data_IF_444997761189
#
_entry.id   IF_444997761189
#
_cell.length_a   1.000
_cell.length_b   1.000
_cell.length_c   1.000
_cell.angle_alpha   90.00
_cell.angle_beta   90.00
_cell.angle_gamma   90.00
#
_symmetry.space_group_name_H-M   'P 1'
#
loop_
_entity.id
_entity.type
_entity.pdbx_description
1 polymer ?
#
# COMPACT_ATOMS: atom_id res chain seq x y z
N UNK A 1 -9.65 -14.99 -25.16
CA UNK A 1 -8.06 -14.64 -24.63
C UNK A 1 -7.97 -13.63 -25.60
N UNK A 2 -8.06 -12.57 -25.48
CA UNK A 2 -7.75 -11.29 -26.66
C UNK A 2 -6.32 -10.84 -26.94
N UNK A 3 -6.50 -10.99 -27.96
CA UNK A 3 -4.82 -10.74 -28.76
C UNK A 3 -4.47 -9.18 -27.93
N UNK A 4 -5.14 -8.41 -27.75
CA UNK A 4 -4.65 -7.12 -27.49
C UNK A 4 -3.89 -7.16 -26.21
N UNK A 5 -4.85 -8.00 -24.96
CA UNK A 5 -4.05 -8.45 -24.00
C UNK A 5 -2.60 -8.75 -24.34
N UNK A 6 -2.25 -9.97 -24.43
CA UNK A 6 -0.87 -10.30 -25.33
C UNK A 6 0.17 -9.20 -26.05
N UNK A 7 -0.51 -8.11 -26.58
CA UNK A 7 0.25 -6.94 -26.69
C UNK A 7 0.90 -6.15 -25.97
N UNK A 8 -0.15 -5.92 -25.20
CA UNK A 8 0.82 -4.91 -24.33
C UNK A 8 1.41 -5.50 -23.01
N UNK A 9 1.36 -6.74 -22.57
CA UNK A 9 1.99 -7.95 -21.43
C UNK A 9 3.61 -7.55 -22.38
N UNK A 10 3.51 -7.34 -23.43
CA UNK A 10 5.17 -7.37 -24.21
C UNK A 10 5.31 -6.22 -24.38
N UNK A 11 4.55 -5.10 -24.08
CA UNK A 11 4.86 -3.88 -24.24
C UNK A 11 5.75 -3.24 -22.54
N UNK A 12 5.62 -4.08 -21.52
CA UNK A 12 6.63 -3.64 -20.33
C UNK A 12 7.87 -4.06 -20.48
N UNK A 13 8.01 -4.51 -21.39
CA UNK A 13 9.62 -5.40 -22.31
C UNK A 13 10.40 -4.17 -22.99
N UNK A 14 9.71 -3.26 -23.92
CA UNK A 14 9.92 -2.87 -25.35
C UNK A 14 10.66 -0.97 -24.93
N UNK A 15 10.71 -0.51 -24.28
CA UNK A 15 11.54 0.81 -23.83
C UNK A 15 12.34 0.69 -23.23
N UNK A 16 13.22 -0.30 -23.78
CA UNK A 16 14.81 0.14 -23.90
C UNK A 16 15.14 1.11 -25.07
N UNK A 17 15.10 2.11 -24.69
CA UNK A 17 16.31 3.11 -25.34
C UNK A 17 17.47 2.80 -25.70
N UNK A 18 18.06 2.35 -26.90
CA UNK A 18 19.26 2.05 -27.22
C UNK A 18 19.64 3.47 -27.31
N UNK A 19 20.77 4.09 -26.24
CA UNK A 19 21.43 4.64 -27.02
C UNK A 19 22.67 3.95 -27.35
N UNK A 20 23.43 4.85 -28.33
CA UNK A 20 24.65 4.17 -28.65
C UNK A 20 25.83 4.54 -27.72
N UNK A 21 25.83 3.21 -27.21
CA UNK A 21 27.39 3.39 -26.85
C UNK A 21 28.36 3.58 -27.65
N UNK A 22 29.19 4.37 -27.85
CA UNK A 22 30.28 4.41 -28.67
C UNK A 22 31.52 4.49 -27.36
N UNK A 23 31.92 3.18 -27.11
CA UNK A 23 33.44 2.88 -26.02
C UNK A 23 34.49 3.47 -26.79
N UNK A 24 35.04 4.26 -26.22
CA UNK A 24 36.26 5.12 -26.67
C UNK A 24 36.70 4.26 -25.35
N UNK A 25 37.60 3.64 -25.33
CA UNK A 25 38.56 2.82 -24.19
C UNK A 25 39.84 3.41 -23.72
N UNK A 26 39.83 4.23 -22.82
CA UNK A 26 41.15 4.35 -21.87
C UNK A 26 40.90 3.17 -20.34
N UNK A 27 41.71 2.27 -21.03
CA UNK A 27 43.13 1.25 -20.04
C UNK A 27 43.33 1.69 -18.84
N UNK A 28 42.50 2.45 -17.63
CA UNK A 28 42.93 2.57 -16.87
C UNK A 28 43.39 1.26 -16.18
N UNK A 29 44.75 0.77 -15.94
CA UNK A 29 45.41 -0.33 -15.24
C UNK A 29 45.20 0.26 -13.85
N UNK A 30 43.99 -0.73 -13.49
CA UNK A 30 43.59 -1.08 -11.94
C UNK A 30 42.32 -1.58 -11.33
N UNK A 31 41.60 -2.20 -12.68
CA UNK A 31 40.70 -2.56 -12.76
C UNK A 31 40.43 -3.65 -11.58
N UNK A 32 39.37 -3.46 -10.74
CA UNK A 32 39.54 -4.61 -10.00
C UNK A 32 38.36 -5.67 -10.86
N UNK A 33 38.78 -6.77 -11.02
CA UNK A 33 38.26 -8.44 -11.85
C UNK A 33 37.14 -8.16 -10.47
N UNK A 34 35.73 -8.18 -11.38
CA UNK A 34 34.38 -8.66 -10.69
C UNK A 34 34.82 -9.90 -9.37
N UNK A 35 35.08 -9.79 -8.57
CA UNK A 35 34.47 -11.10 -7.95
C UNK A 35 33.34 -12.01 -8.19
N UNK A 36 32.86 -12.55 -8.95
CA UNK A 36 32.37 -13.37 -9.56
C UNK A 36 31.93 -14.79 -8.45
N UNK A 37 32.19 -15.10 -7.59
CA UNK A 37 32.23 -15.83 -5.99
C UNK A 37 31.60 -14.58 -4.54
N UNK A 38 31.54 -13.58 -5.60
CA UNK A 38 30.61 -12.76 -4.47
C UNK A 38 29.68 -12.97 -4.30
N UNK A 39 29.25 -13.36 -3.17
CA UNK A 39 27.71 -13.13 -2.30
C UNK A 39 27.19 -11.71 -1.97
N UNK A 40 26.11 -11.63 -2.62
CA UNK A 40 25.39 -10.08 -2.24
C UNK A 40 23.83 -10.47 -1.78
N UNK A 41 23.31 -9.95 -1.21
CA UNK A 41 22.50 -9.69 -0.61
C UNK A 41 21.81 -8.46 -0.91
N UNK A 42 20.12 -8.65 -1.48
CA UNK A 42 18.92 -7.79 -1.72
C UNK A 42 17.83 -8.16 -0.46
N UNK A 43 17.75 -6.89 -0.74
CA UNK A 43 16.50 -6.48 0.63
C UNK A 43 15.11 -6.08 0.28
N UNK A 44 14.22 -6.45 -0.03
CA UNK A 44 12.71 -5.50 -0.21
C UNK A 44 12.27 -5.34 1.19
N UNK A 45 12.20 -4.01 1.23
CA UNK A 45 11.15 -3.36 2.28
C UNK A 45 10.39 -3.39 2.07
N UNK A 46 9.25 -3.18 2.95
CA UNK A 46 7.43 -3.13 2.39
C UNK A 46 6.66 -2.20 3.76
N UNK A 47 6.23 -1.58 3.18
CA UNK A 47 5.05 -1.80 4.09
C UNK A 47 3.64 -1.07 3.26
N UNK A 48 2.32 -1.05 3.91
CA UNK A 48 1.16 -1.26 3.11
C UNK A 48 -0.25 -0.45 4.53
N UNK A 49 -1.19 -0.13 3.92
CA UNK A 49 -2.59 0.01 4.73
C UNK A 49 -1.88 0.85 5.50
N UNK A 50 -1.31 2.42 5.12
CA UNK A 50 -0.60 3.72 5.67
C UNK A 50 -1.70 4.49 6.20
N UNK A 51 -2.72 4.60 5.57
CA UNK A 51 -4.30 5.25 5.36
C UNK A 51 -4.09 6.30 5.94
N UNK A 52 -2.94 7.18 5.12
CA UNK A 52 -2.26 8.63 5.62
C UNK A 52 -1.80 8.46 7.14
N UNK A 53 -1.73 8.02 8.12
CA UNK A 53 -1.26 8.08 9.26
C UNK A 53 -0.27 8.97 9.17
N UNK A 54 -0.02 9.91 9.00
CA UNK A 54 0.64 11.11 9.15
C UNK A 54 1.44 11.70 10.44
N UNK A 55 0.14 11.41 11.15
CA UNK A 55 0.66 12.46 12.58
C UNK A 55 0.65 11.22 13.72
N UNK A 56 1.36 11.42 14.35
CA UNK A 56 2.13 10.48 15.72
C UNK A 56 1.06 10.34 16.87
N UNK A 57 0.15 9.77 17.31
CA UNK A 57 -0.76 8.93 18.20
C UNK A 57 -0.10 7.81 19.23
N UNK A 58 -0.68 7.62 19.97
CA UNK A 58 -0.17 6.53 21.19
C UNK A 58 -0.03 5.30 20.53
N UNK A 59 -0.47 5.01 19.32
CA UNK A 59 -0.29 3.38 19.15
C UNK A 59 0.15 3.92 17.46
N UNK A 60 0.61 4.74 17.04
CA UNK A 60 0.60 5.07 15.36
C UNK A 60 1.85 5.43 15.54
N UNK A 61 2.69 5.20 15.00
CA UNK A 61 3.84 6.21 14.52
C UNK A 61 4.06 7.42 14.23
N UNK A 62 3.52 7.69 13.10
CA UNK A 62 3.10 8.83 12.39
C UNK A 62 3.85 8.37 10.95
N UNK A 63 4.03 9.46 10.02
CA UNK A 63 5.38 9.43 9.09
C UNK A 63 6.30 9.38 9.21
N UNK A 64 6.76 10.41 10.13
CA UNK A 64 8.32 10.56 10.51
C UNK A 64 8.80 9.57 11.00
N UNK A 65 8.54 9.02 12.10
CA UNK A 65 9.17 7.88 12.32
C UNK A 65 9.42 6.76 11.48
N UNK A 66 7.76 6.17 10.60
CA UNK A 66 7.71 5.49 9.52
C UNK A 66 9.26 5.89 8.22
N UNK A 67 9.47 6.48 7.79
CA UNK A 67 10.40 7.17 7.10
C UNK A 67 11.99 7.03 7.51
N UNK A 68 11.70 7.19 8.47
CA UNK A 68 13.46 7.25 9.55
C UNK A 68 13.23 5.94 9.64
N UNK A 69 12.39 4.78 10.02
CA UNK A 69 12.81 3.47 9.76
C UNK A 69 13.10 2.36 8.76
N UNK A 70 12.64 3.20 7.84
CA UNK A 70 12.83 2.88 6.53
C UNK A 70 14.78 3.01 6.15
N UNK A 71 14.91 4.45 6.72
CA UNK A 71 16.26 5.07 6.21
C UNK A 71 17.47 4.28 6.62
N UNK A 72 16.68 3.92 7.98
CA UNK A 72 17.62 3.44 8.79
C UNK A 72 18.27 2.25 8.66
N UNK A 73 16.87 0.91 7.88
CA UNK A 73 16.97 -0.41 7.51
C UNK A 73 18.23 -0.07 5.99
N UNK A 74 17.33 0.72 4.94
CA UNK A 74 18.69 1.14 3.91
C UNK A 74 20.10 1.30 4.32
N UNK A 75 20.25 2.36 5.11
CA UNK A 75 21.48 1.77 6.02
C UNK A 75 22.68 0.86 6.33
N UNK A 76 21.36 -0.49 6.49
CA UNK A 76 22.31 -1.56 6.69
C UNK A 76 22.35 -2.39 5.48
N UNK A 77 21.62 -1.66 4.55
CA UNK A 77 21.87 -2.39 3.49
C UNK A 77 21.97 -1.86 2.14
N UNK A 78 22.41 -0.91 1.22
CA UNK A 78 22.22 -0.56 0.06
C UNK A 78 21.46 -1.00 -1.02
N UNK A 79 21.73 -2.53 -0.63
CA UNK A 79 20.58 -2.94 -1.89
C UNK A 79 19.18 -3.30 -1.39
N UNK A 80 18.31 -2.44 -1.08
CA UNK A 80 17.16 -1.98 -0.77
C UNK A 80 16.08 -1.88 -1.80
N UNK A 81 15.47 -2.64 -2.04
CA UNK A 81 14.13 -1.89 -2.38
C UNK A 81 13.27 -1.46 -1.59
N UNK A 82 13.02 -0.24 -1.93
CA UNK A 82 11.71 0.03 -0.61
C UNK A 82 9.76 0.11 -1.67
N UNK A 83 9.41 -0.66 -1.63
CA UNK A 83 7.89 -0.86 -1.93
C UNK A 83 6.71 -0.60 -1.02
N UNK A 84 5.51 -0.07 -1.74
CA UNK A 84 4.33 -0.26 -0.58
C UNK A 84 3.33 -1.04 -1.27
N UNK A 85 2.62 -1.68 -0.80
CA UNK A 85 1.33 -2.32 -1.18
C UNK A 85 0.11 -1.87 -1.03
N UNK A 86 -0.43 -0.23 -0.96
CA UNK A 86 -1.77 -0.09 -1.36
C UNK A 86 -2.37 0.66 -0.12
N UNK A 87 -3.41 1.24 -0.17
CA UNK A 87 -3.85 2.03 0.98
C UNK A 87 -3.37 3.48 1.50
N UNK A 88 -2.38 4.05 0.94
CA UNK A 88 -1.69 5.01 1.20
C UNK A 88 -2.07 6.45 2.06
N UNK A 89 -3.47 7.00 1.22
CA UNK A 89 -3.50 8.15 1.38
C UNK A 89 -4.57 8.48 2.05
N UNK A 90 -6.25 7.39 2.48
CA UNK A 90 -6.67 7.57 2.71
C UNK A 90 -7.35 6.91 3.70
N UNK A 91 -7.75 7.28 5.03
CA UNK A 91 -8.04 7.06 5.71
C UNK A 91 -7.95 7.66 7.34
N UNK A 92 -6.99 8.71 7.49
CA UNK A 92 -7.01 9.98 8.36
C UNK A 92 -7.54 10.89 8.11
N UNK A 93 -8.23 11.78 9.11
CA UNK A 93 -8.65 13.15 9.09
C UNK A 93 -7.73 14.00 8.33
N UNK A 94 -6.61 14.15 9.00
CA UNK A 94 -5.58 14.65 8.59
C UNK A 94 -5.25 14.77 7.04
N UNK A 95 -5.02 13.43 6.38
CA UNK A 95 -5.12 13.28 5.10
C UNK A 95 -5.77 13.67 4.44
N UNK A 96 -7.51 13.49 4.64
CA UNK A 96 -8.95 13.92 4.23
C UNK A 96 -8.64 15.25 3.63
N UNK A 97 -8.27 16.03 4.49
CA UNK A 97 -8.18 17.69 4.98
C UNK A 97 -6.70 18.14 3.90
N UNK A 98 -5.54 17.53 4.20
CA UNK A 98 -4.41 18.43 3.79
C UNK A 98 -4.38 17.00 2.05
N UNK A 99 -5.60 16.45 1.43
CA UNK A 99 -5.70 15.79 0.03
C UNK A 99 -4.28 14.79 -0.01
N UNK A 100 -4.03 14.16 0.86
CA UNK A 100 -2.54 13.14 1.26
C UNK A 100 -1.69 14.28 0.70
N UNK A 101 -1.62 15.42 1.34
CA UNK A 101 -0.18 16.17 0.68
C UNK A 101 0.73 15.86 1.10
N UNK A 102 1.40 14.71 2.49
CA UNK A 102 2.82 14.96 2.41
C UNK A 102 3.34 13.57 1.87
N UNK A 103 2.35 13.03 1.74
CA UNK A 103 2.66 11.63 1.14
C UNK A 103 3.83 11.81 -0.14
N UNK A 104 3.50 12.14 -1.57
CA UNK A 104 4.50 12.43 -2.42
C UNK A 104 5.94 12.74 -1.96
N UNK A 105 6.22 13.66 -0.87
CA UNK A 105 7.82 13.57 -0.01
C UNK A 105 8.04 12.63 0.61
N UNK A 106 7.02 12.28 1.37
CA UNK A 106 7.36 10.68 2.05
C UNK A 106 8.35 9.79 1.33
N UNK A 107 7.36 9.69 0.32
CA UNK A 107 7.50 8.62 -0.54
C UNK A 107 8.74 9.15 -1.59
N UNK A 108 9.27 9.99 -2.01
CA UNK A 108 10.25 10.32 -2.54
C UNK A 108 11.42 10.26 -1.91
N UNK A 109 11.36 11.09 0.04
CA UNK A 109 12.50 10.43 1.42
C UNK A 109 13.06 9.00 1.13
N UNK A 110 11.68 8.30 1.47
CA UNK A 110 12.53 6.73 1.14
C UNK A 110 13.00 5.89 0.32
N UNK A 111 12.81 6.89 -0.93
CA UNK A 111 12.78 6.32 -2.06
C UNK A 111 12.36 5.16 -2.90
N UNK A 112 10.44 5.16 -2.32
CA UNK A 112 9.86 3.97 -3.04
C UNK A 112 9.54 4.25 -4.25
N UNK A 113 9.46 2.55 -4.77
CA UNK A 113 10.16 2.49 -6.50
C UNK A 113 8.85 2.45 -6.87
N UNK A 114 7.56 1.98 -5.75
CA UNK A 114 6.33 1.48 -6.79
C UNK A 114 5.18 1.00 -5.60
N UNK A 115 3.96 0.82 -5.85
CA UNK A 115 3.12 1.04 -5.21
C UNK A 115 2.00 -0.05 -5.68
N UNK A 116 1.48 -0.67 -4.75
CA UNK A 116 0.23 -1.67 -5.70
C UNK A 116 -0.89 -0.72 -5.35
N UNK A 117 -1.84 -0.67 -6.16
CA UNK A 117 -3.24 -0.63 -5.95
C UNK A 117 -3.87 -1.23 -4.74
N UNK A 118 -4.70 -0.61 -3.82
CA UNK A 118 -5.75 -1.10 -2.58
C UNK A 118 -6.80 -0.35 -3.24
N UNK A 119 -8.13 -0.94 -2.13
CA UNK A 119 -8.70 -0.20 -2.34
C UNK A 119 -9.51 0.90 -2.15
N UNK A 120 -8.85 1.55 -1.24
CA UNK A 120 -9.17 3.11 -0.93
C UNK A 120 -8.06 3.78 -1.55
N UNK A 121 -7.40 3.53 -2.57
CA UNK A 121 -6.89 4.51 -3.49
C UNK A 121 -8.10 5.07 -4.24
N UNK A 122 -8.73 4.29 -4.59
CA UNK A 122 -10.14 4.91 -5.15
C UNK A 122 -10.93 6.23 -4.05
N UNK A 123 -11.18 5.74 -2.69
CA UNK A 123 -12.07 6.88 -2.14
C UNK A 123 -12.64 8.29 -2.67
N UNK A 124 -11.09 8.95 -2.70
CA UNK A 124 -11.54 9.91 -3.72
C UNK A 124 -12.16 10.27 -5.05
N UNK A 125 -12.29 8.71 -5.96
CA UNK A 125 -12.95 8.42 -6.71
C UNK A 125 -11.35 8.44 -8.02
N UNK A 126 -12.23 8.09 -8.79
CA UNK A 126 -10.87 7.77 -10.23
C UNK A 126 -9.76 8.30 -10.46
N UNK A 127 -10.64 10.11 -10.63
CA UNK A 127 -9.76 11.17 -11.44
C UNK A 127 -8.86 11.53 -10.41
N UNK A 128 -8.91 11.64 -9.20
CA UNK A 128 -7.69 11.54 -8.43
C UNK A 128 -6.86 10.31 -8.01
N UNK A 129 -6.97 9.66 -8.22
CA UNK A 129 -6.12 8.73 -8.42
C UNK A 129 -5.19 8.91 -9.81
N UNK A 130 -5.78 9.10 -10.78
CA UNK A 130 -5.12 9.23 -11.95
C UNK A 130 -4.26 10.14 -12.24
N UNK A 131 -4.79 11.54 -11.54
CA UNK A 131 -4.68 12.60 -12.20
C UNK A 131 -3.48 13.51 -11.05
N UNK A 132 -3.26 13.01 -10.00
CA UNK A 132 -2.74 13.09 -8.90
C UNK A 132 -2.02 12.29 -8.10
N UNK A 133 -2.29 11.27 -7.46
CA UNK A 133 -1.84 10.13 -7.15
C UNK A 133 -0.81 9.15 -7.67
N UNK A 134 -0.79 9.37 -9.17
CA UNK A 134 -0.36 8.50 -9.87
C UNK A 134 0.59 8.96 -10.69
N UNK A 135 0.53 10.03 -10.81
CA UNK A 135 1.39 11.33 -10.87
C UNK A 135 2.37 11.22 -10.09
N UNK A 136 2.45 11.04 -8.62
CA UNK A 136 3.80 11.31 -8.04
C UNK A 136 4.19 10.21 -7.50
N UNK A 137 3.81 8.60 -8.11
CA UNK A 137 3.86 7.51 -7.47
C UNK A 137 3.99 6.22 -8.50
N UNK A 138 4.49 5.55 -9.24
CA UNK A 138 4.30 4.57 -10.01
C UNK A 138 3.09 3.88 -9.17
N UNK A 139 1.87 3.29 -9.51
CA UNK A 139 1.33 2.69 -8.84
C UNK A 139 1.02 1.48 -10.46
N UNK A 140 1.31 0.42 -9.67
CA UNK A 140 0.66 -1.16 -10.40
C UNK A 140 -0.59 -1.94 -10.53
N UNK A 141 -0.98 -2.22 -11.12
CA UNK A 141 -1.76 -3.35 -10.97
C UNK A 141 -2.21 -4.23 -12.26
N UNK A 142 -2.30 -5.42 -12.51
CA UNK A 142 -2.39 -6.28 -13.10
C UNK A 142 -3.84 -6.56 -13.67
N UNK A 143 -4.71 -7.04 -12.47
CA UNK A 143 -6.12 -7.13 -12.37
C UNK A 143 -7.41 -6.18 -12.62
N UNK A 144 -6.99 -4.76 -12.50
CA UNK A 144 -7.81 -4.01 -12.89
C UNK A 144 -7.34 -3.67 -14.41
N UNK A 145 -8.84 -3.59 -15.10
CA UNK A 145 -9.05 -3.23 -16.23
C UNK A 145 -10.56 -2.46 -16.74
N UNK A 146 -10.42 -2.36 -17.94
CA UNK A 146 -12.00 -1.63 -18.62
C UNK A 146 -12.64 -2.34 -18.31
N UNK A 147 -13.89 -2.20 -17.90
CA UNK A 147 -15.22 -2.35 -17.63
C UNK A 147 -16.06 -2.91 -18.90
N UNK A 148 -15.99 -2.59 -20.18
CA UNK A 148 -16.30 -2.81 -21.37
C UNK A 148 -15.96 -3.98 -22.17
N UNK A 149 -14.80 -3.99 -22.24
CA UNK A 149 -13.81 -5.33 -22.77
C UNK A 149 -13.22 -5.95 -22.23
N UNK A 150 -12.63 -5.54 -20.51
CA UNK A 150 -11.66 -5.86 -20.42
C UNK A 150 -10.21 -5.62 -20.70
N UNK A 151 -10.13 -4.59 -21.49
CA UNK A 151 -8.49 -4.18 -21.81
C UNK A 151 -8.19 -3.39 -20.62
N UNK A 152 -6.68 -3.26 -20.94
CA UNK A 152 -5.75 -2.91 -20.24
C UNK A 152 -5.65 -1.06 -20.35
N UNK A 153 -5.85 -0.59 -19.13
CA UNK A 153 -5.92 1.20 -19.09
C UNK A 153 -4.33 1.21 -19.51
N UNK A 154 -4.90 2.65 -20.00
CA UNK A 154 -4.20 3.14 -20.43
C UNK A 154 -2.53 4.10 -19.46
N UNK A 155 -3.61 4.48 -18.43
CA UNK A 155 -2.76 4.94 -17.30
C UNK A 155 -2.34 3.87 -16.43
N UNK A 156 -2.67 2.92 -16.39
CA UNK A 156 -2.15 1.59 -15.26
C UNK A 156 -1.29 0.84 -15.86
N UNK A 157 0.36 0.77 -15.58
CA UNK A 157 0.73 -0.87 -15.71
C UNK A 157 0.62 -1.67 -14.75
N UNK A 158 0.57 -3.02 -15.44
CA UNK A 158 0.52 -4.59 -14.91
C UNK A 158 1.35 -4.78 -13.83
N UNK A 159 2.81 -4.22 -14.31
CA UNK A 159 3.89 -4.75 -13.64
C UNK A 159 5.15 -3.39 -13.99
N UNK A 160 5.93 -3.51 -12.90
CA UNK A 160 7.48 -2.62 -13.04
C UNK A 160 8.42 -3.23 -12.69
N UNK A 161 9.31 -3.00 -13.64
CA UNK A 161 10.74 -4.00 -13.32
C UNK A 161 12.15 -2.92 -12.71
N UNK A 162 12.67 -3.58 -11.36
CA UNK A 162 14.02 -2.71 -11.25
C UNK A 162 15.28 -3.75 -11.43
N UNK A 163 16.05 -2.66 -11.56
CA UNK A 163 17.60 -2.96 -12.16
C UNK A 163 18.40 -2.82 -11.05
N UNK A 164 18.32 -3.82 -10.45
CA UNK A 164 19.36 -3.65 -8.73
C UNK A 164 21.10 -4.18 -8.97
N UNK A 165 21.45 -2.82 -8.79
CA UNK A 165 22.94 -3.03 -9.35
C UNK A 165 23.85 -4.27 -8.00
N UNK A 166 24.67 -5.25 -8.53
CA UNK A 166 25.62 -5.79 -7.30
C UNK A 166 26.69 -5.44 -7.13
N UNK A 167 27.51 -5.79 -6.12
CA UNK A 167 28.67 -5.11 -5.61
C UNK A 167 29.44 -5.54 -6.40
N UNK A 168 29.60 -6.57 -7.02
CA UNK A 168 30.19 -7.86 -8.34
C UNK A 168 30.18 -7.18 -9.69
N UNK A 169 29.43 -5.61 -10.33
CA UNK A 169 29.38 -5.22 -11.04
C UNK A 169 28.45 -5.38 -12.05
N UNK A 170 27.33 -6.85 -11.77
CA UNK A 170 26.09 -7.27 -12.33
C UNK A 170 25.26 -6.35 -11.50
N UNK A 171 23.84 -7.35 -12.01
CA UNK A 171 22.87 -6.84 -11.92
C UNK A 171 21.65 -7.38 -12.01
N UNK A 172 20.64 -7.68 -11.26
CA UNK A 172 19.13 -8.47 -10.76
C UNK A 172 18.51 -7.19 -11.11
N UNK A 173 17.56 -8.13 -12.72
CA UNK A 173 16.44 -7.87 -12.80
C UNK A 173 15.32 -8.35 -12.14
N UNK A 174 14.45 -7.43 -11.25
CA UNK A 174 13.42 -7.81 -10.38
C UNK A 174 11.86 -7.70 -11.24
N UNK A 175 10.96 -7.98 -11.51
CA UNK A 175 9.48 -7.57 -12.07
C UNK A 175 8.68 -7.56 -10.72
N UNK A 176 8.26 -6.66 -10.44
CA UNK A 176 7.00 -6.56 -9.51
C UNK A 176 6.02 -6.18 -9.86
N UNK A 177 4.89 -7.44 -9.99
CA UNK A 177 3.10 -7.34 -10.11
C UNK A 177 2.44 -6.97 -9.57
N UNK A 178 1.98 -6.10 -10.07
CA UNK A 178 0.67 -5.31 -8.58
C UNK A 178 -0.44 -6.49 -9.25
N UNK A 179 -0.75 -6.84 -7.95
CA UNK A 179 -2.84 -6.82 -7.39
C UNK A 179 -3.27 -5.86 -6.60
N UNK A 180 -4.51 -6.54 -6.86
CA UNK A 180 -5.94 -5.60 -6.54
C UNK A 180 -6.45 -6.84 -5.83
N UNK A 181 -7.77 -6.39 -4.32
CA UNK A 181 -8.75 -7.32 -4.02
C UNK A 181 -9.79 -6.76 -5.13
N UNK A 182 -10.18 -7.90 -5.23
CA UNK A 182 -11.78 -7.97 -6.12
C UNK A 182 -12.84 -7.34 -5.75
N UNK A 183 -12.67 -7.69 -3.77
CA UNK A 183 -13.47 -6.97 -3.49
C UNK A 183 -14.07 -5.32 -3.71
N UNK A 184 -12.87 -4.87 -4.01
CA UNK A 184 -12.90 -3.04 -4.03
C UNK A 184 -14.57 -2.96 -5.21
N UNK A 185 -14.64 -3.90 -5.63
CA UNK A 185 -15.88 -3.88 -6.84
C UNK A 185 -17.07 -3.14 -5.70
N UNK A 186 -16.88 -4.00 -4.60
CA UNK A 186 -18.27 -3.94 -3.54
C UNK A 186 -18.05 -3.08 -2.57
N UNK A 187 -16.95 -3.01 -1.92
CA UNK A 187 -16.20 -2.25 -0.98
C UNK A 187 -16.03 -0.66 -0.75
N UNK A 188 -16.46 -0.58 -2.20
CA UNK A 188 -15.88 1.52 -2.65
C UNK A 188 -17.24 1.49 -3.63
N UNK A 189 -17.35 2.99 -3.56
CA UNK A 189 -18.64 3.64 -4.19
C UNK A 189 -18.54 3.22 -5.77
N UNK A 190 -19.85 2.56 -6.04
CA UNK A 190 -19.83 2.60 -7.73
C UNK A 190 -19.62 3.50 -8.20
N UNK A 191 -19.51 4.99 -7.62
CA UNK A 191 -19.23 6.22 -8.71
C UNK A 191 -18.24 5.93 -8.62
N UNK A 192 -17.16 5.78 -7.92
CA UNK A 192 -15.48 6.23 -7.71
C UNK A 192 -14.75 5.39 -8.77
N UNK A 193 -15.35 4.41 -8.87
CA UNK A 193 -14.79 3.06 -9.92
C UNK A 193 -15.36 2.89 -11.10
N UNK A 194 -16.36 4.16 -11.92
CA UNK A 194 -17.02 3.92 -12.79
C UNK A 194 -15.86 3.67 -14.29
N UNK A 195 -16.41 2.26 -14.86
CA UNK A 195 -15.43 2.39 -16.04
C UNK A 195 -14.50 1.48 -15.73
N UNK A 196 -14.11 1.32 -14.90
CA UNK A 196 -13.35 -0.36 -14.18
C UNK A 196 -13.69 -1.51 -13.57
N UNK A 197 -13.07 -2.43 -14.50
CA UNK A 197 -13.61 -3.72 -13.33
C UNK A 197 -12.15 -4.69 -12.74
N UNK A 198 -12.66 -5.39 -11.69
CA UNK A 198 -11.49 -6.27 -11.12
C UNK A 198 -11.18 -7.69 -11.31
N UNK A 199 -10.89 -8.43 -12.46
CA UNK A 199 -10.42 -9.77 -12.63
C UNK A 199 -10.05 -10.36 -11.78
N UNK A 200 -9.98 -11.66 -11.82
CA UNK A 200 -9.38 -12.73 -11.14
C UNK A 200 -7.94 -12.76 -11.07
N UNK A 201 -7.35 -12.01 -9.61
CA UNK A 201 -6.02 -12.07 -9.67
C UNK A 201 -4.84 -13.18 -10.42
N UNK A 202 -5.29 -14.62 -9.67
CA UNK A 202 -4.22 -15.67 -10.46
C UNK A 202 -4.29 -15.38 -11.77
N UNK A 203 -5.72 -15.55 -12.90
CA UNK A 203 -5.24 -15.48 -13.92
C UNK A 203 -4.34 -13.95 -14.41
N UNK A 204 -4.76 -12.61 -14.07
CA UNK A 204 -3.87 -11.72 -14.01
C UNK A 204 -2.17 -12.19 -13.75
N UNK A 205 -2.05 -12.52 -12.89
CA UNK A 205 -0.64 -12.89 -12.72
C UNK A 205 0.14 -14.00 -13.19
N UNK A 206 -0.61 -15.05 -13.58
CA UNK A 206 -0.49 -16.36 -14.55
C UNK A 206 0.05 -15.36 -15.70
N UNK A 207 -0.72 -14.49 -16.59
CA UNK A 207 -0.46 -13.83 -17.74
C UNK A 207 0.48 -13.28 -17.75
N UNK A 208 1.00 -12.37 -16.66
CA UNK A 208 1.92 -11.43 -16.74
C UNK A 208 3.78 -12.82 -16.32
N UNK A 209 3.29 -13.30 -15.75
CA UNK A 209 4.49 -14.53 -15.67
C UNK A 209 4.68 -15.54 -16.81
N UNK A 210 3.45 -15.64 -17.51
CA UNK A 210 3.39 -16.93 -18.50
C UNK A 210 4.02 -16.03 -19.74
N UNK A 211 4.27 -14.91 -20.02
CA UNK A 211 4.34 -13.76 -21.34
C UNK A 211 5.68 -13.82 -21.25
N UNK A 212 6.34 -14.73 -20.52
CA UNK A 212 7.70 -14.68 -20.30
C UNK A 212 8.18 -13.93 -19.92
N UNK A 213 7.98 -13.13 -18.78
CA UNK A 213 9.09 -12.24 -17.70
C UNK A 213 10.04 -13.05 -17.49
N UNK A 214 10.18 -14.25 -17.06
CA UNK A 214 11.26 -14.89 -16.65
C UNK A 214 11.75 -16.45 -17.51
N UNK A 215 10.72 -16.78 -17.97
CA UNK A 215 11.42 -17.95 -19.30
C UNK A 215 11.89 -17.34 -20.24
N UNK A 216 11.58 -16.19 -20.76
CA UNK A 216 12.49 -15.45 -21.61
C UNK A 216 13.62 -14.87 -21.39
N UNK A 217 14.35 -15.15 -20.11
CA UNK A 217 15.21 -14.23 -19.44
C UNK A 217 14.96 -13.08 -19.48
N UNK A 218 14.13 -12.37 -19.30
CA UNK A 218 13.95 -10.86 -18.98
C UNK A 218 14.07 -10.39 -17.80
N UNK A 219 13.55 -11.24 -16.71
CA UNK A 219 13.81 -11.21 -15.38
C UNK A 219 14.33 -12.07 -14.36
N UNK A 220 15.08 -12.02 -13.55
CA UNK A 220 15.71 -12.95 -12.85
C UNK A 220 14.87 -13.13 -11.64
N UNK A 221 13.68 -12.21 -11.41
CA UNK A 221 13.17 -12.64 -10.12
C UNK A 221 11.68 -11.95 -10.41
N UNK A 222 10.70 -12.71 -10.14
CA UNK A 222 9.37 -11.96 -10.20
C UNK A 222 8.95 -11.93 -8.80
N UNK A 223 8.23 -10.61 -8.27
CA UNK A 223 7.52 -10.66 -6.75
C UNK A 223 6.03 -10.35 -7.14
N UNK A 224 5.00 -10.48 -5.99
CA UNK A 224 3.59 -9.96 -6.49
C UNK A 224 3.68 -9.32 -5.19
N UNK A 225 3.41 -8.03 -6.13
CA UNK A 225 2.75 -7.16 -4.81
C UNK A 225 1.18 -7.37 -4.50
N UNK A 226 0.66 -7.70 -3.61
CA UNK A 226 -1.00 -7.48 -3.91
C UNK A 226 -1.68 -7.26 -2.60
N UNK A 227 -2.75 -6.42 -2.34
CA UNK A 227 -3.82 -5.63 -1.97
C UNK A 227 -4.72 -6.41 -1.67
N UNK A 228 -4.20 -7.83 -1.07
CA UNK A 228 -5.17 -9.09 -1.04
C UNK A 228 -4.72 -9.21 0.40
N UNK A 229 -5.78 -9.76 1.43
CA UNK A 229 -5.63 -9.61 2.76
C UNK A 229 -4.60 -11.10 2.85
N UNK A 230 -3.80 -11.22 3.87
CA UNK A 230 -3.24 -12.68 4.38
C UNK A 230 -3.32 -12.37 5.89
N UNK A 231 -3.54 -13.97 6.61
CA UNK A 231 -3.99 -14.69 7.96
C UNK A 231 -3.26 -15.65 8.22
N UNK A 232 -2.30 -15.46 9.26
CA UNK A 232 -1.39 -16.77 9.70
C UNK A 232 -2.31 -17.98 10.55
N UNK A 233 -3.42 -17.37 10.92
CA UNK A 233 -4.09 -18.27 11.28
C UNK A 233 -5.42 -19.26 10.42
N UNK A 234 -5.48 -18.42 9.38
CA UNK A 234 -5.62 -19.24 8.02
C UNK A 234 -5.23 -20.64 7.60
N UNK A 235 -4.97 -21.75 7.03
CA UNK A 235 -4.32 -22.35 6.81
C UNK A 235 -3.59 -22.55 5.51
N UNK A 236 -4.81 -21.45 4.56
CA UNK A 236 -4.04 -21.26 3.26
C UNK A 236 -3.34 -19.41 3.51
N UNK A 237 -2.95 -19.35 4.46
CA UNK A 237 -2.61 -17.72 4.27
C UNK A 237 -3.26 -17.05 3.59
N UNK A 238 -3.90 -16.90 2.71
CA UNK A 238 -4.55 -16.12 1.84
C UNK A 238 -6.00 -15.93 1.94
N UNK A 239 -6.37 -14.81 2.38
CA UNK A 239 -8.15 -14.91 2.81
C UNK A 239 -8.66 -14.61 1.96
N UNK A 240 -8.23 -14.66 0.65
CA UNK A 240 -9.80 -14.29 -0.54
C UNK A 240 -9.48 -15.83 -1.35
N UNK A 241 -10.38 -16.35 -1.78
CA UNK A 241 -10.46 -17.73 -2.08
C UNK A 241 -9.96 -17.82 -3.81
N UNK A 242 -10.51 -16.58 -4.29
CA UNK A 242 -10.15 -16.36 -5.47
C UNK A 242 -8.38 -16.36 -5.71
N UNK A 243 -8.21 -16.45 -4.66
CA UNK A 243 -6.60 -15.50 -4.54
C UNK A 243 -5.59 -16.63 -3.98
N UNK A 244 -5.77 -17.45 -3.55
CA UNK A 244 -5.34 -19.09 -2.64
C UNK A 244 -4.32 -19.79 -3.84
N UNK A 245 -4.74 -19.32 -5.34
CA UNK A 245 -3.61 -19.90 -5.81
C UNK A 245 -2.47 -19.25 -6.36
N UNK A 246 -2.45 -18.39 -5.67
CA UNK A 246 -0.91 -17.07 -6.54
C UNK A 246 0.27 -17.69 -5.65
N UNK A 247 0.24 -18.42 -4.58
CA UNK A 247 1.81 -19.06 -4.34
C UNK A 247 2.08 -20.85 -5.02
N UNK A 248 1.14 -20.92 -5.56
CA UNK A 248 1.05 -21.60 -6.99
C UNK A 248 1.84 -22.07 -8.01
N UNK A 249 1.83 -20.61 -8.17
CA UNK A 249 1.98 -19.80 -10.08
C UNK A 249 3.85 -19.88 -10.05
N UNK A 250 3.95 -21.21 -10.89
CA UNK A 250 5.68 -21.07 -11.39
C UNK A 250 6.55 -19.88 -11.21
N UNK A 251 7.42 -19.53 -11.29
CA UNK A 251 8.08 -18.51 -11.89
C UNK A 251 8.26 -17.25 -10.65
N UNK A 252 6.94 -17.47 -9.73
CA UNK A 252 6.88 -16.63 -8.43
C UNK A 252 7.60 -17.08 -7.50
N UNK A 253 8.43 -15.60 -6.74
CA UNK A 253 9.14 -15.87 -5.82
C UNK A 253 9.52 -15.34 -4.46
N UNK A 254 8.47 -14.43 -4.14
CA UNK A 254 7.95 -13.50 -3.57
C UNK A 254 6.24 -13.10 -3.53
N UNK A 255 5.67 -13.21 -2.22
CA UNK A 255 4.48 -12.36 -2.22
C UNK A 255 4.79 -10.88 -0.98
N UNK A 256 4.42 -10.10 -1.19
CA UNK A 256 4.42 -8.83 -0.49
C UNK A 256 2.92 -8.00 -0.44
N UNK A 257 1.91 -8.62 0.76
CA UNK A 257 0.40 -8.36 0.89
C UNK A 257 0.17 -7.15 1.74
N UNK A 258 -1.30 -6.81 1.73
CA UNK A 258 -1.44 -5.67 2.47
C UNK A 258 -3.38 -6.23 2.90
N UNK A 259 -4.00 -5.24 3.24
CA UNK A 259 -5.24 -5.31 2.94
C UNK A 259 -5.72 -5.53 4.44
N UNK A 260 -5.82 -6.99 4.77
CA UNK A 260 -6.22 -7.63 6.02
C UNK A 260 -5.60 -6.59 7.59
N UNK A 261 -4.69 -5.89 7.31
CA UNK A 261 -3.84 -4.64 8.67
C UNK A 261 -3.28 -6.00 9.49
N UNK A 262 -2.80 -7.19 9.05
CA UNK A 262 -2.20 -8.22 9.89
C UNK A 262 -0.84 -7.79 9.04
N UNK A 263 0.25 -8.26 10.87
CA UNK A 263 1.42 -8.68 10.90
C UNK A 263 1.44 -10.32 10.67
N UNK A 264 1.70 -10.54 9.17
CA UNK A 264 2.47 -11.58 8.36
C UNK A 264 3.76 -12.11 8.10
N UNK A 265 4.31 -12.93 8.31
CA UNK A 265 5.70 -13.67 7.84
C UNK A 265 5.33 -15.10 7.64
N UNK A 266 4.95 -15.42 6.66
CA UNK A 266 4.37 -17.08 6.26
C UNK A 266 5.65 -17.45 5.05
N UNK A 267 5.33 -18.85 5.38
CA UNK A 267 5.59 -19.50 3.47
C UNK A 267 4.54 -20.80 3.25
N UNK A 268 4.80 -20.35 2.15
CA UNK A 268 3.32 -21.47 1.22
C UNK A 268 4.12 -21.94 0.18
N UNK A 269 4.42 -22.89 0.07
CA UNK A 269 5.10 -23.69 -1.22
C UNK A 269 5.99 -23.19 -1.25
N UNK A 270 7.37 -22.94 -0.40
CA UNK A 270 8.27 -22.63 -0.04
C UNK A 270 8.04 -20.99 -0.64
N UNK A 271 7.67 -20.71 -1.17
CA UNK A 271 7.01 -19.16 -1.50
C UNK A 271 6.97 -18.01 -0.01
N UNK A 272 8.17 -17.04 0.11
CA UNK A 272 7.88 -16.17 1.02
C UNK A 272 6.83 -14.99 0.94
N UNK A 273 5.88 -14.81 2.29
CA UNK A 273 4.53 -14.21 2.19
C UNK A 273 4.76 -13.18 3.00
N UNK A 274 4.83 -11.67 3.11
CA UNK A 274 4.72 -10.94 4.07
C UNK A 274 3.69 -9.98 4.10
N UNK A 275 3.56 -9.03 4.78
CA UNK A 275 2.43 -8.36 5.58
C UNK A 275 2.64 -6.94 6.39
N UNK A 276 2.58 -6.06 6.48
CA UNK A 276 3.51 -5.25 7.65
C UNK A 276 2.11 -4.78 8.77
N UNK A 277 1.00 -5.23 8.76
CA UNK A 277 0.31 -4.21 9.55
C UNK A 277 -0.49 -3.31 9.37
N UNK A 278 -0.62 -2.39 9.74
CA UNK A 278 -1.40 -1.29 9.28
C UNK A 278 -0.64 0.36 10.10
N UNK A 279 -1.04 1.61 9.41
CA UNK A 279 -0.84 2.73 10.08
C UNK A 279 1.20 3.05 10.05
N UNK A 280 1.90 2.35 9.30
CA UNK A 280 3.14 2.67 9.47
C UNK A 280 3.54 2.03 11.06
N UNK A 281 2.84 1.17 11.33
CA UNK A 281 3.57 0.37 12.82
C UNK A 281 4.52 -0.48 12.80
N UNK A 282 4.36 -1.36 11.35
CA UNK A 282 5.37 -2.22 10.92
C UNK A 282 6.44 -2.01 9.70
N UNK A 283 7.62 -2.39 9.61
CA UNK A 283 7.83 -3.00 8.25
C UNK A 283 8.07 -4.07 8.04
N UNK A 284 7.78 -4.71 6.52
CA UNK A 284 7.63 -6.23 6.03
C UNK A 284 9.70 -5.87 5.53
N UNK A 285 10.39 -7.12 5.85
CA UNK A 285 11.86 -7.11 4.97
C UNK A 285 11.71 -8.66 4.81
N UNK A 286 11.98 -8.62 3.39
CA UNK A 286 12.61 -10.00 2.73
C UNK A 286 14.03 -10.01 2.32
N UNK A 287 14.76 -11.20 2.53
CA UNK A 287 16.46 -10.97 2.09
C UNK A 287 16.37 -12.27 1.40
N UNK A 288 17.23 -11.86 0.18
CA UNK A 288 17.53 -12.74 -1.09
C UNK A 288 19.06 -12.97 -0.75
N UNK A 289 19.63 -14.44 -0.80
CA UNK A 289 21.13 -14.28 -0.94
C UNK A 289 21.05 -14.37 -2.99
N UNK A 290 21.73 -13.66 -3.65
CA UNK A 290 22.44 -13.44 -4.91
C UNK A 290 24.08 -14.35 -4.80
N UNK A 291 23.90 -15.49 -6.14
CA UNK A 291 25.21 -16.45 -6.15
C UNK A 291 25.23 -15.39 -7.94
N UNK A 292 26.33 -15.53 -8.22
CA UNK A 292 26.61 -15.09 -10.16
C UNK A 292 27.38 -16.84 -9.51
N UNK A 293 27.40 -17.56 -10.95
CA UNK A 293 27.96 -19.00 -11.31
C UNK A 293 27.51 -18.73 -12.39
N UNK A 294 29.06 -19.05 -13.56
CA UNK A 294 28.74 -19.13 -14.77
C UNK A 294 28.00 -18.08 -15.67
N UNK A 295 27.64 -16.68 -14.82
CA UNK A 295 26.81 -15.49 -15.93
C UNK A 295 25.57 -16.03 -15.64
N UNK A 296 25.17 -16.69 -14.81
CA UNK A 296 23.48 -16.80 -14.37
C UNK A 296 23.71 -16.22 -12.77
N UNK A 297 22.74 -15.94 -12.29
CA UNK A 297 22.31 -15.77 -11.07
C UNK A 297 21.19 -16.86 -10.48
N UNK A 298 21.80 -17.06 -9.27
CA UNK A 298 21.04 -17.79 -8.48
C UNK A 298 20.25 -17.31 -7.17
N UNK A 299 19.30 -16.90 -6.97
CA UNK A 299 18.54 -16.20 -6.18
C UNK A 299 17.68 -17.18 -5.06
N UNK A 300 18.16 -16.76 -3.56
CA UNK A 300 17.68 -18.36 -2.49
C UNK A 300 17.12 -17.04 -1.55
N UNK A 301 16.13 -17.35 -1.31
CA UNK A 301 14.93 -16.21 -0.13
C UNK A 301 16.12 -17.18 1.36
N UNK A 302 16.12 -16.42 2.25
CA UNK A 302 17.41 -16.45 3.23
C UNK A 302 16.54 -15.81 4.88
N UNK A 303 15.33 -15.70 4.47
CA UNK A 303 15.02 -15.56 6.12
C UNK A 303 13.72 -13.34 5.59
N UNK A 304 13.22 -13.19 6.75
CA UNK A 304 12.36 -12.16 6.50
C UNK A 304 12.33 -11.79 7.84
N UNK A 305 11.85 -10.53 8.27
CA UNK A 305 11.74 -10.01 9.67
C UNK A 305 10.12 -8.86 9.36
N UNK A 306 9.63 -8.83 10.63
CA UNK A 306 8.38 -7.67 10.73
C UNK A 306 9.02 -6.85 11.56
N UNK A 307 9.62 -5.90 10.98
CA UNK A 307 10.09 -4.63 12.11
C UNK A 307 9.08 -3.91 12.29
N UNK A 308 8.84 -3.24 13.50
CA UNK A 308 8.29 -2.52 14.55
C UNK A 308 7.98 -0.79 14.42
N UNK A 309 8.02 -0.46 13.93
CA UNK A 309 8.13 0.83 13.91
C UNK A 309 8.53 1.77 14.85
N UNK A 310 9.32 2.24 15.10
CA UNK A 310 9.61 3.21 16.88
C UNK A 310 11.03 3.55 16.26
N UNK A 311 11.05 4.36 17.58
CA UNK A 311 12.29 5.79 17.78
C UNK A 311 12.13 7.34 16.94
N UNK A 312 13.37 7.47 16.97
CA UNK A 312 13.29 9.45 16.34
C UNK A 312 12.75 9.52 15.47
N UNK A 313 12.24 10.28 14.55
CA UNK A 313 11.22 10.42 13.36
C UNK A 313 12.22 11.25 12.56
N UNK A 314 12.45 11.40 11.40
CA UNK A 314 12.62 11.80 10.04
C UNK A 314 12.39 13.48 10.19
N UNK A 315 13.42 14.95 10.49
CA UNK A 315 12.92 15.86 10.86
C UNK A 315 12.73 16.27 9.72
N UNK A 316 12.75 16.07 8.30
CA UNK A 316 12.24 16.68 7.01
C UNK A 316 10.71 16.37 7.29
N UNK A 317 10.71 15.32 6.90
CA UNK A 317 8.61 14.46 7.72
C UNK A 317 8.28 15.12 8.94
N UNK A 318 8.59 15.41 9.53
CA UNK A 318 7.96 15.87 10.95
C UNK A 318 7.93 17.59 10.85
N UNK A 319 8.85 17.79 10.35
CA UNK A 319 8.50 19.60 9.91
C UNK A 319 7.47 19.85 8.98
N UNK A 320 7.28 18.99 7.89
CA UNK A 320 5.90 19.10 6.44
C UNK A 320 4.78 19.04 7.36
N UNK A 321 4.72 17.66 7.94
CA UNK A 321 3.07 17.34 8.76
C UNK A 321 3.42 18.23 9.71
N UNK A 322 4.13 18.91 10.77
CA UNK A 322 3.46 20.12 11.65
C UNK A 322 3.03 21.33 10.73
N UNK A 323 4.12 21.51 9.69
CA UNK A 323 3.40 23.04 8.96
C UNK A 323 2.03 22.89 8.38
N UNK A 324 1.57 21.25 7.80
CA UNK A 324 0.29 21.14 7.85
C UNK A 324 -1.11 20.99 8.56
N UNK A 325 -0.15 20.62 10.21
CA UNK A 325 -1.48 20.75 11.13
C UNK A 325 -1.51 22.21 11.61
N UNK A 326 -0.29 22.95 11.84
CA UNK A 326 -0.20 24.59 11.52
C UNK A 326 -1.38 25.37 10.46
N UNK A 327 -1.01 25.10 9.51
CA UNK A 327 -2.23 25.46 8.59
C UNK A 327 -3.44 25.94 8.40
N UNK A 328 -3.86 24.32 8.99
CA UNK A 328 -5.71 23.84 9.26
C UNK A 328 -5.77 23.93 10.36
N UNK A 329 -4.95 24.17 11.62
CA UNK A 329 -5.29 24.30 12.64
C UNK A 329 -5.83 23.10 13.40
N UNK A 330 -5.20 22.24 13.31
CA UNK A 330 -5.61 20.41 13.96
C UNK A 330 -5.47 20.42 15.54
N UNK A 331 -4.65 21.18 16.11
CA UNK A 331 -4.10 21.24 17.75
C UNK A 331 -5.48 21.77 18.16
N UNK A 332 -6.35 23.02 17.19
CA UNK A 332 -7.77 24.03 18.16
C UNK A 332 -8.36 23.01 18.58
N UNK A 333 -8.56 23.39 20.07
CA UNK A 333 -9.51 22.60 21.22
C UNK A 333 -10.55 22.93 20.82
N UNK A 334 -11.76 22.28 20.28
CA UNK A 334 -12.94 22.10 19.63
C UNK A 334 -13.91 22.35 21.11
N UNK A 335 -13.66 21.44 22.18
CA UNK A 335 -14.20 21.09 23.33
C UNK A 335 -13.53 20.80 24.66
N UNK A 336 -14.00 20.37 25.43
CA UNK A 336 -13.87 19.26 26.67
C UNK A 336 -14.72 18.11 26.64
N UNK A 337 -14.06 16.94 26.82
CA UNK A 337 -15.05 15.46 27.21
C UNK A 337 -14.73 15.62 28.50
N UNK A 338 -15.62 15.28 28.85
CA UNK A 338 -16.13 15.44 30.45
C UNK A 338 -15.78 13.70 30.80
N UNK A 339 -15.98 12.78 30.03
CA UNK A 339 -16.17 11.23 29.81
C UNK A 339 -15.23 10.16 28.63
N UNK A 340 -14.81 9.63 29.06
CA UNK A 340 -14.41 8.84 27.81
C UNK A 340 -15.38 8.35 27.20
N UNK A 341 -15.36 8.57 26.17
CA UNK A 341 -16.40 8.54 24.78
C UNK A 341 -16.10 6.42 24.13
N UNK A 342 -16.11 5.51 24.46
CA UNK A 342 -15.51 4.18 24.16
C UNK A 342 -16.08 3.61 22.39
N UNK A 343 -14.91 3.45 21.62
CA UNK A 343 -15.11 2.35 20.52
C UNK A 343 -14.75 1.57 20.91
N UNK A 344 -15.36 0.03 20.84
CA UNK A 344 -14.66 -1.13 21.38
C UNK A 344 -15.10 -1.85 19.85
N UNK A 345 -14.60 -2.23 19.23
CA UNK A 345 -14.24 -3.74 18.18
C UNK A 345 -14.91 -4.69 18.46
N UNK A 346 -14.76 -5.31 19.83
CA UNK A 346 -14.77 -6.27 20.01
C UNK A 346 -16.25 -6.29 20.90
N UNK A 347 -17.39 -5.37 21.15
CA UNK A 347 -18.32 -5.38 21.31
C UNK A 347 -19.31 -6.28 21.03
N UNK A 348 -20.14 -7.40 21.68
CA UNK A 348 -21.36 -7.82 21.03
C UNK A 348 -22.09 -7.02 19.94
N UNK A 349 -22.24 -7.08 18.74
CA UNK A 349 -23.01 -6.92 17.68
C UNK A 349 -24.46 -6.42 18.24
N UNK A 350 -24.81 -6.67 19.26
CA UNK A 350 -26.39 -6.41 20.07
C UNK A 350 -26.05 -5.30 21.10
N UNK A 351 -25.16 -4.88 21.39
CA UNK A 351 -24.59 -3.70 22.12
C UNK A 351 -24.30 -2.34 21.62
N UNK A 352 -23.96 -1.36 21.96
CA UNK A 352 -23.30 -0.07 21.09
C UNK A 352 -22.59 0.62 21.97
N UNK A 353 -21.35 1.30 21.44
CA UNK A 353 -20.54 2.13 22.28
C UNK A 353 -20.64 3.36 22.49
N UNK A 354 -20.61 3.78 23.63
CA UNK A 354 -20.63 5.42 23.99
C UNK A 354 -20.46 6.36 22.67
N UNK A 355 -19.29 5.96 22.35
CA UNK A 355 -18.65 7.03 20.58
C UNK A 355 -19.85 7.15 20.07
N UNK A 356 -20.38 5.84 19.50
CA UNK A 356 -21.36 5.57 18.62
C UNK A 356 -22.76 5.61 18.62
N UNK A 357 -23.44 6.09 20.30
CA UNK A 357 -24.27 6.82 20.69
C UNK A 357 -24.49 8.11 21.15
N UNK A 358 -23.14 8.83 20.96
CA UNK A 358 -22.81 10.18 20.84
C UNK A 358 -23.24 10.71 19.49
N UNK A 359 -22.02 10.29 18.43
CA UNK A 359 -22.17 10.31 17.00
C UNK A 359 -24.04 10.43 16.77
N UNK A 360 -24.51 8.91 16.72
CA UNK A 360 -25.49 9.15 16.09
C UNK A 360 -26.43 9.78 16.66
N UNK A 361 -26.66 10.38 17.65
CA UNK A 361 -27.52 11.39 18.51
C UNK A 361 -27.37 12.74 17.92
N UNK A 362 -25.91 13.34 17.72
CA UNK A 362 -25.30 14.39 16.86
C UNK A 362 -25.68 14.55 15.42
N UNK A 363 -25.83 13.41 14.80
CA UNK A 363 -26.42 13.33 13.60
C UNK A 363 -27.94 14.11 13.29
N UNK A 364 -28.67 13.41 14.89
CA UNK A 364 -30.10 13.56 14.79
C UNK A 364 -30.12 15.19 15.38
N UNK A 365 -29.32 15.59 15.80
CA UNK A 365 -29.43 16.97 16.47
C UNK A 365 -29.04 17.71 15.87
N UNK A 366 -28.27 17.63 14.54
CA UNK A 366 -27.45 18.52 13.50
C UNK A 366 -28.87 18.20 12.33
N UNK A 367 -29.31 17.21 12.51
CA UNK A 367 -30.57 17.17 11.25
C UNK A 367 -31.72 18.01 11.71
N UNK A 368 -31.71 18.15 12.96
CA UNK A 368 -33.09 18.85 13.51
C UNK A 368 -32.78 20.50 13.63
N UNK A 369 -31.15 20.88 13.84
CA UNK A 369 -31.09 22.25 13.58
C UNK A 369 -31.06 23.11 12.11
N UNK A 370 -30.62 22.14 11.55
CA UNK A 370 -29.90 22.89 10.08
C UNK A 370 -30.38 22.00 8.94
N UNK A 371 -31.27 21.14 8.71
CA UNK A 371 -32.18 20.80 7.71
C UNK A 371 -32.91 21.78 7.63
N UNK A 372 -33.06 21.66 6.16
CA UNK A 372 -34.68 22.30 5.55
C UNK A 372 -35.59 21.19 5.52
N UNK A 373 -35.08 20.23 5.28
CA UNK A 373 -36.05 19.12 5.55
C UNK A 373 -36.85 18.98 6.84
N UNK A 374 -35.88 19.14 8.16
CA UNK A 374 -36.56 19.90 9.29
C UNK A 374 -37.93 20.63 9.78
N UNK A 375 -37.78 21.75 8.77
CA UNK A 375 -38.87 22.24 8.75
C UNK A 375 -40.56 21.56 8.04
N UNK A 376 -39.95 20.46 7.44
CA UNK A 376 -41.25 20.21 6.93
C UNK A 376 -41.28 18.86 7.53
N UNK A 377 -40.76 18.14 8.57
CA UNK A 377 -41.03 16.66 9.07
C UNK A 377 -40.70 17.00 10.70
N UNK A 378 -40.12 18.55 10.69
CA UNK A 378 -40.06 18.39 12.76
C UNK A 378 -40.91 18.16 13.72
N UNK A 379 -42.10 17.65 13.00
CA UNK A 379 -43.28 16.87 14.39
C UNK A 379 -42.86 15.16 14.15
N UNK A 380 -41.55 14.67 13.40
CA UNK A 380 -41.31 13.21 13.54
C UNK A 380 -40.42 12.98 14.59
N UNK A 381 -40.31 11.64 14.65
CA UNK A 381 -39.11 10.99 14.78
C UNK A 381 -37.97 11.23 14.19
N UNK A 382 -36.58 11.59 14.95
CA UNK A 382 -35.25 11.08 13.85
C UNK A 382 -34.29 10.58 14.61
N UNK A 383 -33.83 9.08 14.08
CA UNK A 383 -32.87 8.92 14.51
C UNK A 383 -31.81 9.03 13.69
N UNK A 384 -30.34 8.93 14.56
CA UNK A 384 -29.33 8.67 13.43
C UNK A 384 -28.80 7.57 13.80
N UNK A 385 -28.22 7.05 12.35
CA UNK A 385 -27.61 5.50 12.07
C UNK A 385 -26.49 5.96 11.55
N UNK A 386 -25.23 4.90 12.31
CA UNK A 386 -24.16 5.31 12.22
C UNK A 386 -23.90 3.61 11.67
N UNK A 387 -22.74 3.27 10.72
CA UNK A 387 -22.15 1.94 10.75
C UNK A 387 -21.04 1.83 11.70
N UNK A 388 -21.42 0.73 12.08
CA UNK A 388 -19.90 0.63 12.99
C UNK A 388 -18.92 0.63 12.82
N UNK A 389 -18.28 -0.04 11.67
CA UNK A 389 -17.12 0.00 10.88
C UNK A 389 -16.65 1.96 10.59
N UNK A 390 -17.99 2.56 10.75
CA UNK A 390 -17.35 4.05 10.38
C UNK A 390 -16.93 5.16 11.50
N UNK A 391 -16.54 3.97 12.95
CA UNK A 391 -15.87 4.86 14.06
C UNK A 391 -14.94 4.02 14.17
N UNK A 392 -13.51 4.72 14.43
CA UNK A 392 -12.48 4.94 14.12
C UNK A 392 -11.90 4.81 15.70
N UNK A 393 -12.17 5.38 16.19
CA UNK A 393 -11.13 6.04 17.41
C UNK A 393 -12.36 6.30 18.78
N UNK A 394 -11.41 5.98 19.93
CA UNK A 394 -12.44 6.78 20.95
C UNK A 394 -12.34 8.14 21.33
N UNK A 395 -13.56 8.82 21.65
CA UNK A 395 -12.48 10.13 22.54
C UNK A 395 -12.74 10.22 24.23
N UNK A 396 -11.73 10.53 24.20
CA UNK A 396 -11.19 10.28 25.68
C UNK A 396 -11.30 11.51 26.45
N UNK A 397 -11.66 11.48 27.47
CA UNK A 397 -11.66 13.01 28.34
C UNK A 397 -10.46 13.88 28.35
N UNK A 398 -10.97 15.05 28.27
CA UNK A 398 -9.93 15.80 28.24
C UNK A 398 -10.61 17.08 26.84
N UNK A 399 -9.25 17.16 26.48
CA UNK A 399 -9.16 18.39 25.44
C UNK A 399 -9.61 17.39 23.86
N UNK A 400 -10.87 17.86 23.41
CA UNK A 400 -11.11 17.36 21.84
C UNK A 400 -10.87 18.21 20.97
N UNK A 401 -9.75 18.22 19.93
CA UNK A 401 -8.84 19.15 19.11
C UNK A 401 -9.70 18.73 18.01
N UNK A 402 -9.86 19.25 16.70
CA UNK A 402 -10.06 18.76 15.53
C UNK A 402 -9.34 17.58 14.91
N UNK A 403 -8.18 17.40 15.25
CA UNK A 403 -7.77 16.07 14.57
C UNK A 403 -8.36 15.07 15.43
N UNK A 404 -9.27 15.02 16.47
CA UNK A 404 -9.60 13.65 17.11
C UNK A 404 -11.25 13.65 16.40
N UNK A 405 -11.62 14.77 16.13
CA UNK A 405 -12.98 14.65 15.01
C UNK A 405 -12.76 13.79 13.98
N UNK A 406 -12.81 12.76 14.36
CA UNK A 406 -12.53 11.88 13.33
C UNK A 406 -13.97 10.78 13.12
N UNK A 407 -14.75 10.81 12.73
CA UNK A 407 -15.51 10.03 11.95
C UNK A 407 -15.23 9.60 10.33
N UNK A 408 -14.42 8.73 9.85
CA UNK A 408 -14.41 8.01 8.29
C UNK A 408 -15.78 7.55 8.55
N UNK A 409 -16.38 8.55 6.76
CA UNK A 409 -16.90 8.06 5.78
C UNK A 409 -16.94 7.12 5.00
N UNK A 410 -15.91 7.13 5.08
CA UNK A 410 -15.25 6.13 3.75
C UNK A 410 -14.97 4.89 3.95
N UNK A 411 -14.61 4.17 5.33
CA UNK A 411 -14.23 3.04 5.72
C UNK A 411 -16.00 2.34 5.47
N UNK A 412 -16.43 2.21 4.65
CA UNK A 412 -17.35 1.00 5.27
C UNK A 412 -17.19 -0.54 5.03
N UNK A 413 -16.53 -0.80 5.98
CA UNK A 413 -16.29 -1.83 5.57
C UNK A 413 -15.56 -2.85 7.10
N UNK A 414 -16.02 -3.26 7.55
CA UNK A 414 -15.81 -4.68 8.58
C UNK A 414 -16.75 -5.36 9.20
#
# INVERSE_FOLDING_TARGET
MNRTLLKKAALCCGLLIASPFIAFGQIHEGGHRPDWNAIDTISFLSFNDFHGAFVKDRNVPGAAELVQAVLDEKAKNKNTVVVSVGDNFSGSYFSRITRGNPLPEMFREMDVKMSAIGNHEFDWGLPYLVDTAAVCMDYIAANIVAKDDHAPLEWLEPCKMVVQPLKNGGSVKIAFVGLTTTDTAVKTRSENIRGIDFVNPVDAARVQVATGLKKEGKVDMVVLLMHIGTDMSNPDVIEEENAKRLPWIEGVDAIISGHSHKVVLAEVNHLPIIQAGVNGTHLGKLNFEVKQDAGKYTIQYIGGDTIRVAGKGNSVIDSLVNKEMDKYGFEEVLTMAENDLIHDRNINKKDYTTVGAYVTASYADTFRKYSQISKKYGKQSVVGVNHYGGLRASILKGEVTCLLYTSDAADEED
#
